data_IF_356036763953
#
_entry.id   IF_356036763953
#
_cell.length_a   1.000
_cell.length_b   1.000
_cell.length_c   1.000
_cell.angle_alpha   90.00
_cell.angle_beta   90.00
_cell.angle_gamma   90.00
#
_symmetry.space_group_name_H-M   'P 1'
#
loop_
_entity.id
_entity.type
_entity.pdbx_description
1 polymer ?
#
# COMPACT_ATOMS: atom_id res chain seq x y z
N UNK A 1 -3.80 -9.19 28.02
CA UNK A 1 -3.48 -10.53 27.14
C UNK A 1 -2.65 -9.08 25.94
N UNK A 2 -1.45 -9.72 25.23
CA UNK A 2 -0.90 -9.06 24.21
C UNK A 2 -1.37 -8.10 23.30
N UNK A 3 -1.37 -7.55 22.69
CA UNK A 3 -2.13 -7.57 21.63
C UNK A 3 -1.73 -8.15 20.16
N UNK A 4 -2.83 -8.87 19.33
CA UNK A 4 -2.62 -9.35 18.20
C UNK A 4 -3.49 -8.65 17.26
N UNK A 5 -3.24 -8.90 16.16
CA UNK A 5 -4.17 -8.26 14.89
C UNK A 5 -3.47 -9.19 13.93
N UNK A 6 -4.67 -8.63 12.54
CA UNK A 6 -4.06 -9.34 11.55
C UNK A 6 -4.44 -8.60 10.14
N UNK A 7 -3.42 -8.88 9.14
CA UNK A 7 -3.79 -8.36 7.48
C UNK A 7 -4.19 -10.20 6.88
N UNK A 8 -5.58 -10.23 6.68
CA UNK A 8 -6.09 -11.13 6.03
C UNK A 8 -6.84 -10.85 4.62
N UNK A 9 -5.49 -10.92 3.68
CA UNK A 9 -6.25 -10.49 2.14
C UNK A 9 -6.77 -12.10 1.46
N UNK A 10 -7.26 -11.74 0.55
CA UNK A 10 -7.79 -13.02 -0.36
C UNK A 10 -6.68 -13.04 -1.64
N UNK A 11 -6.04 -13.75 -1.83
CA UNK A 11 -5.47 -14.21 -3.06
C UNK A 11 -5.98 -14.06 -4.23
N UNK A 12 -6.45 -13.55 -4.27
CA UNK A 12 -7.66 -13.17 -6.09
C UNK A 12 -6.89 -11.86 -6.56
N UNK A 13 -6.18 -11.56 -6.70
CA UNK A 13 -5.61 -10.23 -7.47
C UNK A 13 -4.16 -9.92 -6.92
N UNK A 14 -3.25 -8.95 -7.59
CA UNK A 14 -2.26 -8.06 -6.53
C UNK A 14 -2.62 -7.62 -5.72
N UNK A 15 -1.71 -6.82 -4.76
CA UNK A 15 -1.67 -5.69 -3.61
C UNK A 15 -1.92 -4.40 -4.22
N UNK A 16 -3.14 -3.48 -3.91
CA UNK A 16 -3.28 -2.53 -4.10
C UNK A 16 -2.47 -1.62 -2.89
N UNK A 17 -2.57 -0.38 -3.05
CA UNK A 17 -2.37 0.95 -2.61
C UNK A 17 -3.54 0.78 -0.93
N UNK A 18 -4.76 0.74 -1.07
CA UNK A 18 -5.70 0.34 0.03
C UNK A 18 -4.93 -0.96 0.56
N UNK A 19 -4.83 -1.84 0.46
CA UNK A 19 -4.67 -3.16 0.78
C UNK A 19 -3.19 -3.41 1.88
N UNK A 20 -2.14 -2.40 1.16
CA UNK A 20 -1.04 -1.73 1.67
C UNK A 20 -1.54 -0.94 3.04
N UNK A 21 -2.18 -0.25 3.01
CA UNK A 21 -2.14 0.93 3.92
C UNK A 21 -3.19 0.54 5.14
N UNK A 22 -3.96 -1.02 4.88
CA UNK A 22 -4.50 -1.66 5.98
C UNK A 22 -3.23 -2.62 6.61
N UNK A 23 -2.32 -3.01 5.86
CA UNK A 23 -1.67 -3.73 6.56
C UNK A 23 -0.52 -2.96 7.14
N UNK A 24 -0.13 -1.87 6.63
CA UNK A 24 0.47 -0.88 7.55
C UNK A 24 0.26 -0.58 8.67
N UNK A 25 -1.34 -0.14 8.60
CA UNK A 25 -1.61 0.37 9.98
C UNK A 25 -1.98 -1.00 11.17
N UNK A 26 -2.53 -2.43 10.45
CA UNK A 26 -2.19 -3.43 11.15
C UNK A 26 -0.53 -3.51 12.01
N UNK A 27 0.21 -3.34 11.36
CA UNK A 27 1.53 -3.64 11.24
C UNK A 27 2.23 -2.46 12.39
N UNK A 28 1.77 -1.72 12.30
CA UNK A 28 2.42 -0.27 12.91
C UNK A 28 1.46 -0.42 14.52
N UNK A 29 0.28 -0.56 14.63
CA UNK A 29 -0.42 -1.01 15.95
C UNK A 29 0.25 -2.01 16.53
N UNK A 30 0.37 -2.99 15.89
CA UNK A 30 1.10 -4.22 16.88
C UNK A 30 2.13 -3.90 16.91
N UNK A 31 3.23 -3.29 16.37
CA UNK A 31 4.65 -3.04 16.42
C UNK A 31 4.87 -2.51 17.83
N UNK A 32 4.20 -0.85 17.95
CA UNK A 32 4.22 0.11 18.84
C UNK A 32 3.23 -0.90 20.41
N UNK A 33 2.57 -1.34 20.33
CA UNK A 33 2.46 -2.21 21.39
C UNK A 33 2.73 -3.54 21.76
N UNK A 34 4.32 -3.42 20.65
CA UNK A 34 5.22 -4.88 21.55
C UNK A 34 4.02 -5.97 21.15
N UNK A 35 3.21 -6.00 20.35
CA UNK A 35 2.43 -7.06 19.50
C UNK A 35 2.44 -7.99 18.71
N UNK A 36 1.81 -9.45 18.13
CA UNK A 36 2.03 -9.76 17.11
C UNK A 36 1.16 -9.42 16.12
N UNK A 37 1.73 -9.41 14.87
CA UNK A 37 1.03 -9.48 13.32
C UNK A 37 0.75 -10.58 12.69
N UNK A 38 -0.05 -11.14 12.70
CA UNK A 38 -0.47 -12.41 11.50
C UNK A 38 -0.70 -11.76 10.04
N UNK A 39 -0.19 -12.35 8.91
CA UNK A 39 -0.80 -12.97 8.23
C UNK A 39 -1.29 -13.88 8.32
N UNK A 40 -3.08 -13.48 7.22
CA UNK A 40 -3.91 -15.34 7.25
C UNK A 40 -4.48 -14.39 5.47
N UNK A 41 -4.32 -15.80 4.73
CA UNK A 41 -4.63 -15.78 3.26
C UNK A 41 -5.92 -16.42 3.49
N UNK A 42 -6.98 -15.48 3.04
CA UNK A 42 -8.64 -15.63 2.72
C UNK A 42 -8.63 -16.83 1.43
N UNK A 43 -8.23 -18.01 0.89
CA UNK A 43 -8.36 -18.44 0.52
C UNK A 43 -9.10 -19.51 -0.02
N UNK A 44 -10.28 -19.81 0.51
CA UNK A 44 -11.53 -20.15 0.07
C UNK A 44 -12.29 -20.22 -0.84
N UNK A 45 -11.98 -19.18 -1.72
CA UNK A 45 -12.38 -18.86 -3.34
C UNK A 45 -11.90 -19.43 -4.34
N UNK A 46 -11.60 -21.04 -4.31
CA UNK A 46 -10.60 -21.88 -4.84
C UNK A 46 -10.65 -22.05 -6.96
N UNK A 47 -11.67 -20.80 -6.84
CA UNK A 47 -12.05 -20.50 -8.47
C UNK A 47 -10.97 -19.06 -8.83
N UNK A 48 -10.64 -18.14 -7.39
CA UNK A 48 -9.87 -16.95 -7.78
C UNK A 48 -9.03 -16.94 -7.27
N UNK A 49 -8.83 -17.49 -6.50
CA UNK A 49 -7.68 -17.84 -5.41
C UNK A 49 -6.46 -18.43 -5.83
N UNK A 50 -5.05 -17.90 -6.33
CA UNK A 50 -4.52 -18.48 -6.71
C UNK A 50 -2.76 -18.34 -6.39
N UNK A 51 -1.75 -19.51 -6.02
CA UNK A 51 -0.57 -19.51 -6.15
C UNK A 51 0.09 -18.19 -5.86
N UNK A 52 0.49 -17.80 -7.52
CA UNK A 52 0.72 -16.61 -7.75
C UNK A 52 0.97 -15.20 -7.13
N UNK A 53 -0.56 -15.34 -6.37
CA UNK A 53 -0.80 -14.09 -5.78
C UNK A 53 -0.80 -14.17 -4.16
N UNK A 54 -0.72 -14.77 -3.87
CA UNK A 54 -0.18 -15.46 -2.54
C UNK A 54 1.27 -15.11 -2.42
N UNK A 55 2.19 -15.90 -3.12
CA UNK A 55 3.40 -15.44 -3.30
C UNK A 55 3.44 -13.99 -3.52
N UNK A 56 2.87 -13.30 -4.57
CA UNK A 56 2.43 -11.75 -4.59
C UNK A 56 2.63 -10.72 -3.27
N UNK A 57 1.70 -11.46 -2.55
CA UNK A 57 1.41 -11.02 -1.21
C UNK A 57 2.68 -10.72 -0.39
N UNK A 58 2.83 -11.92 -0.32
CA UNK A 58 4.14 -12.24 0.84
C UNK A 58 5.62 -11.70 0.22
N UNK A 59 5.91 -11.04 -0.88
CA UNK A 59 6.82 -10.26 -1.60
C UNK A 59 6.43 -9.26 -1.36
N UNK A 60 5.42 -8.86 -1.85
CA UNK A 60 4.53 -7.32 -1.64
C UNK A 60 5.13 -6.45 -0.27
N UNK A 61 4.73 -7.48 1.02
CA UNK A 61 4.73 -7.23 2.62
C UNK A 61 6.55 -7.37 3.01
N UNK A 62 6.97 -8.24 2.43
CA UNK A 62 8.58 -7.84 2.75
C UNK A 62 9.11 -6.93 2.03
N UNK A 63 9.02 -6.97 0.90
CA UNK A 63 9.60 -5.66 0.16
C UNK A 63 8.99 -4.34 1.11
N UNK A 64 8.18 -4.04 1.41
CA UNK A 64 7.69 -2.94 2.41
C UNK A 64 8.33 -3.17 3.93
N UNK A 65 8.83 -3.95 4.29
CA UNK A 65 9.34 -4.69 5.47
C UNK A 65 8.30 -4.72 6.59
N UNK A 66 7.19 -5.23 6.23
CA UNK A 66 6.15 -5.36 6.99
C UNK A 66 6.09 -7.06 7.21
N UNK A 67 7.00 -7.57 7.75
CA UNK A 67 7.01 -9.01 7.86
C UNK A 67 6.21 -9.15 9.28
N UNK A 68 5.82 -10.66 9.18
CA UNK A 68 4.50 -11.18 9.75
C UNK A 68 5.31 -12.07 10.69
N UNK A 69 4.57 -12.25 11.85
CA UNK A 69 5.31 -12.94 13.44
C UNK A 69 4.42 -14.39 12.99
N UNK A 70 3.29 -14.37 13.04
CA UNK A 70 2.65 -15.82 12.27
C UNK A 70 1.80 -15.85 11.07
N UNK A 71 1.44 -16.93 10.67
CA UNK A 71 1.09 -17.50 9.07
C UNK A 71 -0.06 -18.08 9.90
N UNK A 72 -1.25 -18.21 8.58
CA UNK A 72 -2.12 -18.72 8.32
C UNK A 72 -2.87 -18.95 6.99
N UNK A 73 -3.59 -20.04 6.46
CA UNK A 73 -4.48 -20.38 5.32
C UNK A 73 -5.52 -20.44 6.44
N UNK A 74 -6.79 -20.00 5.36
CA UNK A 74 -8.34 -20.64 5.46
C UNK A 74 -8.39 -22.08 4.47
N UNK A 75 -7.93 -22.09 3.63
CA UNK A 75 -7.66 -23.29 3.39
C UNK A 75 -7.61 -24.63 4.33
N UNK A 76 -6.33 -24.39 4.78
CA UNK A 76 -5.73 -25.78 6.18
C UNK A 76 -6.86 -25.63 7.24
N UNK A 77 -8.24 -24.92 6.76
CA UNK A 77 -9.04 -24.79 8.13
C UNK A 77 -10.38 -25.34 8.04
N UNK A 78 -10.68 -26.28 7.19
CA UNK A 78 -12.19 -26.48 6.69
C UNK A 78 -12.45 -27.51 7.44
N UNK A 79 -12.01 -28.47 8.54
CA UNK A 79 -12.34 -29.05 9.04
C UNK A 79 -12.50 -29.08 10.71
N UNK A 80 -12.19 -27.25 10.54
CA UNK A 80 -12.54 -26.31 12.08
C UNK A 80 -13.83 -26.14 11.59
N UNK A 81 -14.37 -25.44 10.43
CA UNK A 81 -15.12 -24.49 9.84
C UNK A 81 -16.61 -25.57 9.79
N UNK A 82 -16.61 -26.75 9.67
CA UNK A 82 -17.38 -28.23 9.67
C UNK A 82 -17.55 -28.52 11.18
N UNK A 83 -16.58 -28.55 11.75
CA UNK A 83 -16.76 -28.35 13.44
C UNK A 83 -17.85 -26.99 14.11
N UNK A 84 -17.26 -26.33 13.69
CA UNK A 84 -18.02 -24.96 14.64
C UNK A 84 -19.71 -24.97 13.85
N UNK A 85 -19.55 -25.44 12.79
CA UNK A 85 -21.03 -24.97 11.69
C UNK A 85 -21.53 -26.05 12.52
N UNK A 86 -21.12 -27.74 12.63
CA UNK A 86 -22.10 -28.83 13.35
C UNK A 86 -22.55 -28.00 14.93
N UNK A 87 -21.84 -27.58 15.85
CA UNK A 87 -21.87 -27.17 16.60
C UNK A 87 -23.07 -25.58 16.72
N UNK A 88 -23.12 -24.48 15.88
CA UNK A 88 -24.26 -23.88 15.26
C UNK A 88 -25.73 -24.57 14.61
N UNK A 89 -25.24 -25.73 14.02
CA UNK A 89 -26.42 -26.40 14.07
C UNK A 89 -27.24 -26.92 15.47
N UNK A 90 -26.65 -27.28 15.98
CA UNK A 90 -27.08 -28.06 17.45
C UNK A 90 -27.69 -27.17 18.39
N UNK A 91 -27.08 -25.93 18.40
CA UNK A 91 -27.81 -24.87 19.14
C UNK A 91 -28.46 -24.12 18.36
N UNK A 92 -29.19 -24.62 17.24
CA UNK A 92 -30.16 -24.11 16.46
C UNK A 92 -30.00 -22.00 16.44
N UNK A 93 -28.68 -22.14 16.10
CA UNK A 93 -27.56 -20.70 15.41
C UNK A 93 -27.80 -20.67 14.31
N UNK A 94 -27.56 -21.63 13.43
CA UNK A 94 -27.37 -22.15 12.12
C UNK A 94 -28.53 -22.89 12.03
N UNK A 95 -29.38 -22.22 10.56
CA UNK A 95 -30.83 -22.81 10.69
C UNK A 95 -30.62 -23.06 8.54
N UNK A 96 -31.49 -24.24 7.95
CA UNK A 96 -31.52 -24.67 7.00
C UNK A 96 -32.21 -23.78 5.95
N UNK A 97 -32.06 -23.19 4.70
CA UNK A 97 -32.76 -22.20 3.87
C UNK A 97 -32.54 -22.89 2.66
N UNK A 98 -33.57 -23.02 1.75
CA UNK A 98 -34.18 -23.73 0.92
C UNK A 98 -34.66 -22.94 -0.29
N UNK A 99 -34.39 -21.42 0.05
CA UNK A 99 -35.00 -20.77 -1.63
C UNK A 99 -33.75 -20.70 -2.32
N UNK A 100 -34.12 -20.51 -3.47
CA UNK A 100 -32.97 -20.33 -5.04
C UNK A 100 -32.46 -19.01 -4.92
N UNK A 101 -31.18 -18.46 -5.53
CA UNK A 101 -30.81 -17.47 -6.07
C UNK A 101 -32.25 -16.39 -6.41
N UNK A 102 -32.44 -16.89 -7.34
CA UNK A 102 -34.04 -16.44 -7.97
C UNK A 102 -34.98 -15.58 -7.04
N UNK A 103 -35.50 -16.77 -7.01
CA UNK A 103 -36.54 -16.70 -5.36
C UNK A 103 -35.85 -15.43 -4.27
N UNK A 104 -35.09 -15.26 -4.15
CA UNK A 104 -34.29 -14.22 -3.16
C UNK A 104 -34.14 -13.30 -3.43
N UNK A 105 -33.79 -13.18 -4.62
CA UNK A 105 -33.26 -12.20 -5.89
C UNK A 105 -34.85 -11.12 -6.30
N UNK A 106 -35.85 -12.23 -6.28
CA UNK A 106 -37.60 -11.59 -6.55
C UNK A 106 -37.84 -11.09 -5.19
N UNK A 107 -37.79 -11.38 -3.81
CA UNK A 107 -38.00 -10.92 -2.76
C UNK A 107 -37.25 -9.50 -2.68
N UNK A 108 -35.91 -9.25 -2.79
CA UNK A 108 -35.21 -8.71 -2.71
C UNK A 108 -35.63 -7.33 -3.75
N UNK A 109 -36.11 -7.64 -4.91
CA UNK A 109 -36.66 -6.44 -6.02
C UNK A 109 -37.94 -6.40 -5.37
N UNK A 110 -38.92 -6.40 -4.93
CA UNK A 110 -39.95 -6.54 -4.42
C UNK A 110 -40.03 -5.32 -3.24
N UNK A 111 -39.05 -5.69 -2.73
CA UNK A 111 -38.61 -4.59 -1.44
C UNK A 111 -38.20 -3.47 -1.35
N UNK A 112 -37.14 -3.32 -2.69
CA UNK A 112 -36.72 -2.05 -3.05
C UNK A 112 -37.61 -1.58 -3.80
N UNK A 113 -38.42 -2.38 -4.55
CA UNK A 113 -39.33 -1.26 -5.71
C UNK A 113 -40.49 -0.62 -4.60
N UNK A 114 -41.23 -1.05 -3.58
CA UNK A 114 -41.39 -1.06 -2.27
C UNK A 114 -40.92 0.63 -1.37
N UNK A 115 -39.72 0.71 -1.77
CA UNK A 115 -38.73 1.51 -0.89
C UNK A 115 -38.73 0.92 0.87
N UNK A 116 -38.85 -0.35 0.94
CA UNK A 116 -38.60 -0.89 1.88
C UNK A 116 -36.92 -1.29 1.88
N UNK A 117 -36.84 -1.68 3.14
CA UNK A 117 -35.56 -2.15 3.59
C UNK A 117 -34.99 -3.79 2.86
N UNK A 118 -34.19 -4.07 1.70
CA UNK A 118 -34.26 -5.81 1.70
C UNK A 118 -33.77 -6.49 2.60
N UNK A 119 -34.69 -6.75 3.60
CA UNK A 119 -34.32 -7.36 5.07
C UNK A 119 -35.07 -9.25 4.51
N UNK A 120 -33.91 -10.28 5.51
CA UNK A 120 -34.57 -11.41 4.66
C UNK A 120 -35.51 -11.58 6.01
N UNK A 121 -36.81 -12.36 4.97
CA UNK A 121 -37.76 -12.51 5.72
C UNK A 121 -38.22 -13.46 6.90
N UNK A 122 -36.88 -14.46 7.20
CA UNK A 122 -36.82 -15.68 7.95
C UNK A 122 -38.27 -16.79 7.42
N UNK A 123 -38.45 -16.75 6.10
CA UNK A 123 -39.49 -17.76 5.56
C UNK A 123 -39.08 -19.27 5.82
N UNK A 124 -37.64 -19.46 5.86
CA UNK A 124 -37.15 -20.47 6.51
C UNK A 124 -37.65 -20.81 7.61
N UNK A 125 -38.08 -20.30 8.51
CA UNK A 125 -37.48 -20.71 10.18
C UNK A 125 -39.72 -20.99 10.59
N UNK A 126 -39.97 -20.99 9.10
CA UNK A 126 -41.30 -21.47 9.17
C UNK A 126 -41.86 -23.02 8.76
N UNK A 127 -40.80 -23.02 7.81
CA UNK A 127 -40.65 -24.44 7.30
C UNK A 127 -40.79 -25.99 8.63
N UNK A 128 -41.92 -26.62 8.33
CA UNK A 128 -41.96 -27.48 9.09
C UNK A 128 -40.93 -29.24 8.76
N UNK A 129 -40.97 -29.67 9.40
CA UNK A 129 -40.46 -31.15 9.05
C UNK A 129 -40.33 -31.83 7.32
N UNK A 130 -41.52 -32.19 7.47
CA UNK A 130 -42.63 -32.74 6.30
C UNK A 130 -41.84 -31.06 4.88
N UNK A 131 -41.94 -30.30 5.57
CA UNK A 131 -41.79 -29.13 4.00
C UNK A 131 -40.70 -29.51 3.51
N UNK A 132 -39.34 -29.62 4.80
CA UNK A 132 -37.81 -29.80 4.61
C UNK A 132 -38.17 -30.80 3.66
N UNK A 133 -38.57 -32.32 4.40
CA UNK A 133 -38.40 -33.74 3.95
C UNK A 133 -38.80 -33.25 2.21
N UNK A 134 -39.84 -32.28 1.81
CA UNK A 134 -40.17 -32.61 0.26
C UNK A 134 -39.69 -31.86 -0.11
N UNK A 135 -38.84 -30.98 -0.04
CA UNK A 135 -37.77 -29.74 -0.81
C UNK A 135 -36.60 -30.86 -0.63
N UNK A 136 -36.08 -31.08 -0.28
CA UNK A 136 -34.76 -32.03 -0.48
C UNK A 136 -35.20 -33.22 -0.79
N UNK A 137 -36.21 -34.32 -1.27
CA UNK A 137 -36.86 -35.13 -1.98
C UNK A 137 -37.25 -34.41 -3.64
N UNK A 138 -37.04 -33.31 -3.71
CA UNK A 138 -37.38 -32.62 -4.94
C UNK A 138 -35.95 -32.38 -5.24
N UNK A 139 -34.84 -33.02 -4.66
CA UNK A 139 -33.30 -32.29 -5.15
C UNK A 139 -32.83 -31.22 -4.53
N UNK A 140 -33.78 -29.97 -3.65
CA UNK A 140 -33.09 -29.17 -3.17
C UNK A 140 -32.09 -29.40 -1.98
N UNK A 141 -30.78 -28.50 -2.28
CA UNK A 141 -29.91 -28.38 -1.08
C UNK A 141 -30.19 -27.23 -0.14
N UNK A 142 -29.90 -27.31 1.45
CA UNK A 142 -30.03 -25.79 1.86
C UNK A 142 -28.60 -24.98 1.90
N UNK A 143 -29.16 -24.27 1.97
CA UNK A 143 -28.05 -23.11 2.22
C UNK A 143 -28.25 -22.97 3.64
N UNK A 144 -27.63 -22.55 4.55
CA UNK A 144 -27.48 -22.30 5.61
C UNK A 144 -27.13 -20.95 6.28
N UNK A 145 -28.33 -20.10 6.82
CA UNK A 145 -28.52 -19.08 7.26
C UNK A 145 -28.25 -18.59 8.90
N UNK A 146 -27.32 -18.32 9.85
CA UNK A 146 -26.88 -17.91 10.93
C UNK A 146 -28.51 -16.59 11.88
N UNK A 147 -29.05 -17.35 12.27
CA UNK A 147 -30.08 -16.63 13.38
C UNK A 147 -29.78 -15.80 14.21
N UNK A 148 -29.96 -13.90 13.65
CA UNK A 148 -30.03 -13.33 14.08
C UNK A 148 -30.48 -13.01 15.37
N UNK A 149 -30.32 -12.70 16.60
CA UNK A 149 -30.46 -12.11 17.91
C UNK A 149 -31.11 -10.79 17.14
N UNK A 150 -32.41 -10.07 17.32
CA UNK A 150 -33.15 -9.23 16.86
C UNK A 150 -32.92 -7.95 18.12
N UNK A 151 -32.19 -7.86 18.79
CA UNK A 151 -31.67 -7.08 20.20
C UNK A 151 -30.12 -5.76 19.26
N UNK A 152 -30.56 -4.77 20.18
CA UNK A 152 -29.51 -3.69 19.80
C UNK A 152 -27.73 -4.38 19.75
N UNK A 153 -27.33 -3.55 18.94
CA UNK A 153 -26.01 -4.16 18.64
C UNK A 153 -24.55 -2.93 19.06
N UNK A 154 -24.23 -2.78 19.92
CA UNK A 154 -23.29 -1.69 20.18
C UNK A 154 -21.87 -1.85 20.29
N UNK A 155 -20.83 -1.27 20.15
CA UNK A 155 -19.57 -1.30 20.08
C UNK A 155 -18.78 -0.05 20.08
N UNK A 156 -17.65 0.48 20.78
CA UNK A 156 -16.97 1.43 20.71
C UNK A 156 -15.66 0.99 19.35
N UNK A 157 -15.96 1.95 18.46
CA UNK A 157 -14.77 1.68 17.45
C UNK A 157 -13.61 2.67 17.57
N UNK A 158 -12.60 2.04 17.32
CA UNK A 158 -11.40 2.83 17.72
C UNK A 158 -11.13 4.16 16.64
N UNK A 159 -11.44 4.39 15.66
CA UNK A 159 -11.70 5.44 14.53
C UNK A 159 -13.20 6.22 14.65
N UNK A 160 -14.20 5.29 14.54
CA UNK A 160 -15.56 5.65 14.42
C UNK A 160 -15.87 6.11 15.55
N UNK A 161 -15.70 5.70 16.93
CA UNK A 161 -16.04 6.08 18.34
C UNK A 161 -17.53 4.93 18.38
N UNK A 162 -17.98 5.61 19.04
CA UNK A 162 -19.55 4.81 19.49
C UNK A 162 -20.37 4.57 18.00
N UNK A 163 -20.62 2.74 17.36
CA UNK A 163 -21.29 2.10 16.24
C UNK A 163 -22.85 1.16 17.04
N UNK A 164 -23.83 1.57 16.52
CA UNK A 164 -25.03 1.27 17.23
C UNK A 164 -25.61 0.63 15.91
N UNK A 165 -26.12 -0.62 15.80
CA UNK A 165 -27.15 -1.03 14.82
C UNK A 165 -28.45 -1.80 15.60
N UNK A 166 -29.97 -1.65 15.23
CA UNK A 166 -30.54 -2.28 15.67
C UNK A 166 -30.74 -3.58 15.03
N UNK A 167 -30.65 -4.58 15.60
CA UNK A 167 -30.79 -5.83 15.08
C UNK A 167 -31.16 -6.37 14.50
N UNK A 168 -32.72 -6.09 14.75
CA UNK A 168 -33.75 -6.48 13.42
C UNK A 168 -33.47 -5.32 12.16
N UNK A 169 -32.93 -4.99 12.34
CA UNK A 169 -32.56 -3.67 10.56
C UNK A 169 -31.39 -4.96 9.74
N UNK A 170 -30.77 -5.62 10.41
CA UNK A 170 -29.58 -6.49 9.97
C UNK A 170 -30.37 -7.73 9.53
N UNK A 171 -30.15 -8.66 8.00
CA UNK A 171 -30.63 -9.57 7.43
C UNK A 171 -29.45 -10.91 8.27
N UNK A 172 -30.27 -11.92 8.88
CA UNK A 172 -29.46 -13.45 8.83
C UNK A 172 -28.92 -13.79 7.54
N UNK A 173 -27.52 -13.14 7.84
CA UNK A 173 -26.69 -13.67 6.55
C UNK A 173 -26.40 -15.25 6.61
N UNK A 174 -25.86 -15.72 5.38
CA UNK A 174 -25.83 -16.89 4.66
C UNK A 174 -24.31 -17.24 5.10
N UNK A 175 -23.95 -18.10 6.11
CA UNK A 175 -22.78 -18.60 6.51
C UNK A 175 -22.21 -19.75 5.78
N UNK A 176 -23.24 -20.76 5.59
CA UNK A 176 -23.00 -21.95 4.36
C UNK A 176 -23.47 -22.18 3.23
N UNK A 177 -23.22 -22.11 2.04
CA UNK A 177 -23.67 -22.28 0.69
C UNK A 177 -24.13 -23.73 0.49
N UNK A 178 -25.06 -23.55 -0.55
CA UNK A 178 -25.68 -24.79 -0.85
C UNK A 178 -24.49 -26.04 -1.14
N UNK A 179 -23.66 -25.87 -2.17
CA UNK A 179 -22.22 -26.23 -2.10
C UNK A 179 -21.79 -26.77 -0.58
N UNK A 180 -22.39 -26.51 0.14
CA UNK A 180 -21.24 -26.38 1.91
C UNK A 180 -20.15 -25.91 2.11
N UNK A 181 -19.62 -25.03 0.95
CA UNK A 181 -18.62 -24.20 1.37
C UNK A 181 -19.13 -23.11 2.56
N UNK A 182 -17.92 -22.87 3.25
CA UNK A 182 -18.28 -21.86 4.39
C UNK A 182 -18.09 -20.28 3.83
N UNK A 183 -18.27 -19.35 4.12
CA UNK A 183 -18.63 -17.97 3.58
C UNK A 183 -17.47 -17.05 4.50
N UNK A 184 -17.34 -16.05 3.98
CA UNK A 184 -16.44 -15.35 4.82
C UNK A 184 -16.61 -14.91 6.35
N UNK A 185 -17.89 -14.83 6.22
CA UNK A 185 -18.54 -14.52 7.50
C UNK A 185 -18.47 -15.28 9.01
N UNK A 186 -18.44 -16.61 8.65
CA UNK A 186 -18.42 -17.70 9.31
C UNK A 186 -16.17 -18.02 9.46
N UNK A 187 -15.90 -18.01 8.68
CA UNK A 187 -14.21 -18.32 8.57
C UNK A 187 -13.71 -17.50 8.93
N UNK A 188 -13.87 -16.28 8.96
CA UNK A 188 -13.08 -14.65 9.34
C UNK A 188 -13.41 -15.00 11.20
N UNK A 189 -14.82 -15.02 11.57
CA UNK A 189 -15.26 -15.47 12.81
C UNK A 189 -14.53 -16.25 13.54
N UNK A 190 -14.31 -17.57 13.18
CA UNK A 190 -13.59 -18.67 13.85
C UNK A 190 -12.06 -18.62 13.90
N UNK A 191 -11.85 -17.88 12.79
CA UNK A 191 -9.98 -17.98 12.71
C UNK A 191 -9.84 -16.68 13.58
N UNK A 192 -10.45 -15.17 13.20
CA UNK A 192 -9.93 -14.27 14.55
C UNK A 192 -10.23 -14.88 15.98
N UNK A 193 -10.99 -16.02 16.56
CA UNK A 193 -11.36 -16.21 17.48
C UNK A 193 -10.40 -17.43 17.79
N UNK A 194 -10.10 -18.04 17.27
CA UNK A 194 -9.51 -19.42 17.67
C UNK A 194 -7.81 -18.71 17.05
N UNK A 195 -7.00 -17.93 16.62
CA UNK A 195 -6.01 -17.70 16.03
C UNK A 195 -5.90 -16.33 17.38
N UNK A 196 -6.95 -15.46 18.56
CA UNK A 196 -6.73 -15.10 19.27
C UNK A 196 -6.53 -13.63 19.18
N UNK A 197 -7.29 -12.89 18.23
CA UNK A 197 -6.94 -11.91 17.26
C UNK A 197 -7.49 -11.08 18.47
N UNK A 198 -6.80 -9.93 18.67
CA UNK A 198 -7.63 -9.11 19.89
C UNK A 198 -8.33 -7.75 19.28
N UNK A 199 -7.28 -7.27 18.22
CA UNK A 199 -7.86 -6.00 17.23
C UNK A 199 -8.21 -6.31 15.92
N UNK A 200 -9.54 -5.87 15.63
CA UNK A 200 -9.74 -6.38 14.05
C UNK A 200 -9.68 -4.81 13.35
N UNK A 201 -8.06 -4.68 12.55
CA UNK A 201 -8.53 -3.15 11.90
C UNK A 201 -8.16 -3.54 10.09
N UNK A 202 -9.76 -2.69 10.01
CA UNK A 202 -10.03 -3.33 8.89
C UNK A 202 -10.86 -1.72 7.92
N UNK A 203 -11.16 -1.81 6.63
CA UNK A 203 -11.98 -1.00 6.11
C UNK A 203 -13.09 -0.52 6.38
N UNK A 204 -13.85 0.53 6.27
CA UNK A 204 -15.28 0.84 7.08
C UNK A 204 -16.36 0.65 5.93
N UNK A 205 -16.09 -0.51 4.68
CA UNK A 205 -17.33 -1.21 4.45
C UNK A 205 -17.40 -2.33 4.82
N UNK A 206 -16.71 -2.63 6.05
CA UNK A 206 -16.96 -4.11 6.70
C UNK A 206 -17.35 -3.46 8.08
N UNK A 207 -18.13 -2.35 8.06
CA UNK A 207 -18.78 -1.79 9.63
C UNK A 207 -20.51 -2.48 9.94
N UNK A 208 -20.87 -2.57 9.06
CA UNK A 208 -21.87 -3.36 8.84
C UNK A 208 -21.82 -4.96 9.08
N UNK A 209 -21.06 -5.68 8.45
CA UNK A 209 -20.58 -6.79 8.66
C UNK A 209 -20.01 -7.15 10.39
N UNK A 210 -19.62 -6.31 10.79
CA UNK A 210 -19.15 -6.28 12.47
C UNK A 210 -20.09 -6.70 13.53
N UNK A 211 -21.61 -5.90 12.90
CA UNK A 211 -22.82 -6.32 13.93
C UNK A 211 -23.16 -7.64 14.12
N UNK A 212 -22.89 -8.51 12.84
CA UNK A 212 -23.27 -9.47 12.65
C UNK A 212 -22.11 -10.54 13.36
N UNK A 213 -20.83 -10.27 12.73
CA UNK A 213 -19.65 -11.04 13.26
C UNK A 213 -19.84 -11.17 15.11
N UNK A 214 -20.27 -9.99 16.30
CA UNK A 214 -20.58 -9.96 17.18
C UNK A 214 -21.08 -11.14 17.72
N UNK A 215 -22.26 -10.97 17.18
CA UNK A 215 -23.43 -12.58 17.57
C UNK A 215 -22.75 -14.03 17.59
N UNK A 216 -22.24 -13.47 16.20
CA UNK A 216 -21.39 -15.08 16.12
C UNK A 216 -20.20 -15.45 16.94
N UNK A 217 -19.48 -14.41 17.62
CA UNK A 217 -18.06 -14.58 17.71
C UNK A 217 -19.06 -15.56 19.57
N UNK A 218 -20.00 -14.61 19.91
CA UNK A 218 -20.30 -14.71 21.15
C UNK A 218 -21.23 -16.53 20.98
N UNK A 219 -21.44 -16.56 19.90
CA UNK A 219 -22.37 -17.99 19.95
C UNK A 219 -21.16 -18.75 19.45
N UNK A 220 -20.32 -18.95 18.93
CA UNK A 220 -19.33 -19.76 19.51
C UNK A 220 -18.30 -19.85 20.69
N UNK A 221 -18.69 -18.65 21.34
CA UNK A 221 -17.91 -18.85 22.71
C UNK A 221 -16.52 -18.13 22.23
N UNK A 222 -16.21 -17.10 21.63
CA UNK A 222 -14.93 -16.10 21.44
C UNK A 222 -15.57 -15.04 22.06
N UNK A 223 -13.86 -14.55 21.75
CA UNK A 223 -14.01 -13.52 22.48
C UNK A 223 -13.92 -12.23 21.34
N UNK A 224 -14.93 -11.47 21.50
CA UNK A 224 -15.14 -9.99 20.91
C UNK A 224 -13.76 -9.38 20.74
N UNK A 225 -13.06 -8.97 19.38
CA UNK A 225 -12.10 -8.57 19.48
C UNK A 225 -12.60 -7.21 19.27
N UNK A 226 -11.48 -6.06 19.58
CA UNK A 226 -11.73 -4.49 19.70
C UNK A 226 -11.53 -4.02 18.37
N UNK A 227 -12.55 -3.38 17.61
CA UNK A 227 -12.30 -3.03 15.91
C UNK A 227 -12.20 -1.63 15.56
N UNK A 228 -11.65 -1.65 14.63
CA UNK A 228 -10.66 -0.04 14.03
C UNK A 228 -11.74 -0.20 12.67
N UNK A 229 -12.28 0.50 11.75
CA UNK A 229 -12.41 0.85 10.68
C UNK A 229 -11.76 2.19 9.95
N UNK A 230 -11.26 1.91 9.33
CA UNK A 230 -10.18 2.90 8.59
C UNK A 230 -11.04 3.21 7.39
N UNK A 231 -11.18 4.29 6.68
CA UNK A 231 -11.91 5.17 6.16
C UNK A 231 -11.43 4.82 4.87
N UNK A 232 -12.47 4.02 3.85
CA UNK A 232 -11.36 3.98 2.11
C UNK A 232 -11.06 5.28 1.51
N UNK A 233 -9.92 4.70 1.29
CA UNK A 233 -9.05 5.80 0.01
C UNK A 233 -9.76 6.11 -1.22
N UNK A 234 -10.12 7.42 -1.28
CA UNK A 234 -10.07 7.99 -3.02
C UNK A 234 -9.05 8.06 -3.81
N UNK A 235 -8.97 8.23 -4.71
CA UNK A 235 -8.22 9.15 -5.47
C UNK A 235 -8.11 10.55 -5.85
N UNK A 236 -7.18 11.26 -6.30
CA UNK A 236 -7.09 12.98 -6.38
C UNK A 236 -8.57 13.70 -7.02
N UNK A 237 -8.84 13.16 -7.51
CA UNK A 237 -10.77 13.68 -7.94
C UNK A 237 -11.72 13.29 -7.20
N UNK A 238 -11.30 12.27 -6.33
CA UNK A 238 -12.62 11.87 -5.36
C UNK A 238 -13.38 10.53 -5.77
N UNK A 239 -12.82 9.94 -6.64
CA UNK A 239 -13.89 9.11 -6.98
C UNK A 239 -13.01 7.60 -6.56
N UNK A 240 -13.20 6.31 -6.19
CA UNK A 240 -12.89 5.25 -5.43
C UNK A 240 -12.11 4.58 -6.28
N UNK A 241 -10.82 4.35 -5.39
CA UNK A 241 -9.86 3.75 -6.11
C UNK A 241 -9.92 2.45 -6.51
N UNK A 242 -11.08 2.71 -8.10
CA UNK A 242 -11.21 1.24 -8.36
C UNK A 242 -9.97 0.31 -9.10
N UNK A 243 -10.17 -0.82 -9.34
CA UNK A 243 -9.64 -1.63 -10.28
C UNK A 243 -9.24 -1.12 -11.61
N UNK A 244 -9.97 -0.12 -11.93
CA UNK A 244 -9.57 0.30 -13.29
C UNK A 244 -8.42 1.04 -13.78
N UNK A 245 -8.02 1.99 -12.64
CA UNK A 245 -6.59 2.40 -12.70
C UNK A 245 -5.57 1.59 -12.96
N UNK A 246 -5.39 1.13 -13.74
CA UNK A 246 -4.51 0.18 -14.34
C UNK A 246 -2.95 0.27 -13.49
N UNK A 247 -2.74 1.28 -12.48
CA UNK A 247 -1.11 1.30 -12.11
C UNK A 247 -0.87 1.94 -10.78
N UNK A 248 -1.67 0.63 -10.02
CA UNK A 248 -1.90 1.24 -8.33
C UNK A 248 -1.89 -0.42 -7.81
N UNK A 249 -0.99 -1.10 -8.23
CA UNK A 249 -0.72 -2.34 -7.37
C UNK A 249 1.02 -1.92 -6.97
N UNK A 250 0.87 -2.90 -6.38
CA UNK A 250 2.71 -2.48 -5.67
C UNK A 250 3.75 -2.96 -6.28
N UNK A 251 3.20 -3.79 -7.13
CA UNK A 251 4.28 -4.28 -7.57
C UNK A 251 4.67 -3.51 -9.27
N UNK A 252 3.67 -2.95 -9.82
CA UNK A 252 3.89 -1.83 -10.62
C UNK A 252 4.49 -0.63 -9.90
N UNK A 253 4.25 0.14 -8.74
CA UNK A 253 4.96 0.80 -8.00
C UNK A 253 6.31 0.41 -7.98
N UNK A 254 6.73 -0.72 -7.33
CA UNK A 254 8.13 -0.90 -7.64
C UNK A 254 8.83 -0.51 -8.91
N UNK A 255 8.44 -1.60 -9.49
CA UNK A 255 9.03 -2.13 -10.75
C UNK A 255 9.36 -1.35 -12.17
N UNK A 256 7.71 -0.50 -12.20
CA UNK A 256 7.42 0.24 -13.02
C UNK A 256 7.80 1.94 -12.72
N UNK A 257 7.12 2.43 -11.59
CA UNK A 257 7.58 3.59 -11.11
C UNK A 257 8.67 3.74 -9.99
N UNK A 258 9.46 2.83 -10.06
CA UNK A 258 10.61 2.69 -8.94
C UNK A 258 10.51 3.77 -7.67
N UNK A 259 9.25 3.42 -7.10
CA UNK A 259 8.78 4.23 -5.53
C UNK A 259 9.58 3.00 -4.75
N UNK A 260 10.06 3.76 -3.68
CA UNK A 260 10.91 3.09 -2.48
C UNK A 260 9.85 2.97 -1.43
N UNK A 261 9.80 1.78 -1.24
CA UNK A 261 9.13 1.19 -0.08
C UNK A 261 8.81 2.39 1.00
N UNK A 262 9.50 2.99 1.62
CA UNK A 262 9.53 4.20 2.44
C UNK A 262 8.86 5.23 2.08
N UNK A 263 8.73 5.31 0.64
CA UNK A 263 7.90 6.38 -0.03
C UNK A 263 6.35 6.36 0.24
N UNK A 264 6.01 5.17 0.07
CA UNK A 264 4.80 4.46 0.05
C UNK A 264 4.35 4.64 1.89
N UNK A 265 5.36 3.89 2.30
CA UNK A 265 5.06 3.58 3.75
C UNK A 265 4.64 5.04 4.42
N UNK A 266 5.53 5.97 4.47
CA UNK A 266 5.55 7.33 4.73
C UNK A 266 4.10 8.36 4.83
N UNK A 267 4.17 7.85 3.26
CA UNK A 267 2.05 8.59 2.69
C UNK A 267 1.65 7.73 4.11
N UNK A 268 1.29 6.52 3.20
CA UNK A 268 0.03 5.69 3.81
C UNK A 268 -0.20 6.15 5.89
N UNK A 269 1.08 5.69 6.15
CA UNK A 269 0.92 5.86 7.55
C UNK A 269 0.26 7.21 8.26
N UNK A 270 0.59 8.40 7.27
CA UNK A 270 0.29 9.09 7.55
C UNK A 270 -1.53 10.25 7.03
N UNK A 271 -1.90 9.12 6.09
CA UNK A 271 -2.79 9.71 5.19
C UNK A 271 -4.50 9.04 5.98
N UNK A 272 -5.06 10.31 5.91
CA UNK A 272 -5.76 10.30 6.53
C UNK A 272 -5.72 10.41 8.49
N UNK A 273 -4.88 11.48 8.83
CA UNK A 273 -4.34 11.71 10.41
C UNK A 273 -4.72 12.77 10.10
N UNK A 274 -4.42 13.76 10.89
CA UNK A 274 -3.81 15.18 11.35
C UNK A 274 -2.41 15.49 11.09
N UNK A 275 -1.16 14.76 11.08
CA UNK A 275 -0.23 14.44 11.16
C UNK A 275 0.33 14.98 9.90
N UNK A 276 1.65 15.66 9.56
CA UNK A 276 2.51 16.33 8.31
C UNK A 276 3.17 14.82 7.82
N UNK A 277 2.60 14.73 6.16
CA UNK A 277 3.67 13.55 5.41
C UNK A 277 4.81 14.17 5.21
N UNK A 278 5.82 13.60 6.27
CA UNK A 278 7.21 13.92 6.10
C UNK A 278 8.00 12.27 5.48
N UNK A 279 9.05 12.14 4.93
CA UNK A 279 10.14 11.17 4.76
C UNK A 279 10.65 10.68 6.07
N UNK A 280 9.88 9.66 5.97
CA UNK A 280 10.72 8.39 6.90
C UNK A 280 11.96 7.53 6.46
N UNK A 281 12.95 7.15 6.92
CA UNK A 281 13.98 6.33 5.95
C UNK A 281 14.04 4.73 6.74
N UNK A 282 13.13 4.55 7.91
CA UNK A 282 12.67 3.48 8.80
C UNK A 282 11.46 3.47 8.81
N UNK A 283 10.80 1.81 8.99
CA UNK A 283 9.45 1.84 9.87
C UNK A 283 9.54 2.02 11.34
N UNK A 284 10.55 2.23 12.14
CA UNK A 284 10.88 2.16 13.56
C UNK A 284 10.32 3.61 13.75
N UNK A 285 10.99 4.72 12.97
CA UNK A 285 10.51 6.02 13.01
C UNK A 285 8.51 5.96 12.68
N UNK A 286 7.79 5.46 11.84
CA UNK A 286 7.20 5.80 11.83
C UNK A 286 6.09 4.77 12.81
N UNK A 287 6.62 3.39 13.45
CA UNK A 287 5.99 2.75 14.69
C UNK A 287 6.09 3.91 16.22
N UNK A 288 7.38 4.74 16.18
CA UNK A 288 7.28 5.61 17.47
C UNK A 288 5.81 6.93 17.16
N UNK A 289 5.74 7.31 15.78
CA UNK A 289 4.75 8.54 15.89
C UNK A 289 3.68 8.11 16.02
N UNK A 290 3.14 6.61 15.71
CA UNK A 290 1.84 6.00 15.08
C UNK A 290 0.74 6.03 16.04
N UNK A 291 0.20 6.79 16.04
CA UNK A 291 -1.09 6.60 16.83
C UNK A 291 -2.86 6.19 16.21
N UNK A 292 -3.58 5.24 16.43
CA UNK A 292 -5.11 4.79 16.30
C UNK A 292 -5.62 5.93 16.22
N UNK A 293 -5.56 6.55 17.10
CA UNK A 293 -6.57 7.72 17.60
C UNK A 293 -6.32 9.35 16.90
N UNK A 294 -5.63 9.02 16.21
CA UNK A 294 -5.46 10.43 15.40
C UNK A 294 -6.36 9.54 13.87
N UNK A 295 -6.46 9.41 13.57
CA UNK A 295 -7.11 8.50 12.54
C UNK A 295 -8.25 9.49 12.51
N UNK A 296 -8.67 9.96 11.21
CA UNK A 296 -10.09 10.70 10.91
C UNK A 296 -10.80 9.73 10.46
N UNK A 297 -11.91 10.24 10.25
CA UNK A 297 -13.45 9.60 9.84
C UNK A 297 -13.45 10.41 8.16
N UNK A 298 -12.82 11.83 8.21
CA UNK A 298 -12.85 11.87 6.19
C UNK A 298 -12.29 10.99 5.46
N UNK A 299 -13.12 10.78 4.33
CA UNK A 299 -12.13 9.93 3.41
C UNK A 299 -10.67 10.40 3.07
N UNK A 300 -9.49 9.60 3.19
CA UNK A 300 -8.52 10.49 2.71
C UNK A 300 -7.97 10.04 0.98
N UNK A 301 -7.40 11.01 0.24
CA UNK A 301 -7.13 11.06 -0.82
C UNK A 301 -6.10 10.59 -0.88
N UNK A 302 -5.74 9.93 -1.97
CA UNK A 302 -4.34 9.43 -2.66
C UNK A 302 -3.85 9.85 -3.93
N UNK A 303 -2.75 10.42 -3.84
CA UNK A 303 -2.06 11.81 -5.10
C UNK A 303 -1.05 10.99 -5.39
N UNK A 304 -0.93 10.23 -6.38
CA UNK A 304 0.58 9.63 -6.83
C UNK A 304 1.34 10.86 -7.56
N UNK A 305 1.31 12.13 -7.43
CA UNK A 305 2.01 13.50 -7.26
C UNK A 305 2.31 13.51 -5.95
N UNK A 306 2.08 13.35 -4.92
CA UNK A 306 2.05 13.67 -3.89
C UNK A 306 3.41 12.40 -3.60
N UNK A 307 2.78 11.51 -4.32
CA UNK A 307 4.14 10.00 -3.34
C UNK A 307 4.92 10.17 -4.51
N UNK A 308 5.26 10.99 -5.48
CA UNK A 308 6.60 11.03 -6.26
C UNK A 308 7.35 11.84 -5.63
N UNK A 309 6.73 12.86 -5.57
CA UNK A 309 7.24 14.39 -4.59
C UNK A 309 8.04 13.64 -3.17
N UNK A 310 7.31 12.80 -2.68
CA UNK A 310 7.71 12.13 -1.27
C UNK A 310 8.90 11.43 -1.60
N UNK A 311 8.96 10.61 -3.12
CA UNK A 311 9.80 9.64 -3.11
C UNK A 311 11.09 10.33 -3.59
N UNK A 312 11.03 11.63 -4.50
CA UNK A 312 12.32 12.40 -4.71
C UNK A 312 12.87 12.61 -3.28
N UNK A 313 11.97 13.45 -2.28
CA UNK A 313 12.59 13.74 -1.25
C UNK A 313 13.27 12.47 0.18
N UNK A 314 12.74 11.34 -0.44
CA UNK A 314 13.58 9.95 0.50
C UNK A 314 14.91 9.71 -0.30
N UNK A 315 14.94 10.16 -1.56
CA UNK A 315 16.13 9.62 -2.11
C UNK A 315 16.99 10.76 -2.02
N UNK A 316 17.09 11.75 -1.96
CA UNK A 316 17.99 12.91 -1.21
C UNK A 316 18.25 12.91 0.11
N UNK A 317 17.66 11.85 1.08
CA UNK A 317 18.06 11.56 2.36
C UNK A 317 19.04 10.08 2.34
N UNK A 318 19.17 9.44 1.37
CA UNK A 318 19.24 8.06 1.11
C UNK A 318 20.54 8.05 1.09
N UNK A 319 21.66 6.70 2.12
CA UNK A 319 23.06 7.21 1.85
C UNK A 319 22.86 6.06 1.00
N UNK A 320 24.58 6.16 0.20
CA UNK A 320 25.19 5.92 -1.46
C UNK A 320 24.81 3.99 -0.49
N UNK A 321 24.87 3.35 0.39
CA UNK A 321 25.43 1.91 0.95
C UNK A 321 23.88 1.41 0.45
N UNK A 322 22.44 2.33 0.59
CA UNK A 322 21.36 2.02 0.71
C UNK A 322 20.84 1.45 -0.88
N UNK A 323 21.37 2.50 -1.73
CA UNK A 323 21.28 2.40 -3.35
C UNK A 323 22.07 1.69 -4.14
N UNK A 324 23.36 1.44 -3.53
CA UNK A 324 24.82 0.68 -4.12
C UNK A 324 24.33 -0.29 -5.17
N UNK A 325 23.36 -1.27 -4.53
CA UNK A 325 22.64 -2.73 -5.25
C UNK A 325 21.86 -2.14 -6.03
N UNK A 326 21.06 -1.22 -6.08
CA UNK A 326 20.52 -0.86 -7.39
C UNK A 326 21.14 -0.47 -8.43
N UNK A 327 21.87 0.71 -8.18
CA UNK A 327 22.88 1.65 -8.67
C UNK A 327 23.97 0.55 -9.39
N UNK A 328 24.15 -0.43 -9.22
CA UNK A 328 24.86 -1.95 -9.62
C UNK A 328 23.97 -2.98 -11.09
N UNK A 329 22.40 -3.09 -10.53
CA UNK A 329 21.62 -3.61 -11.26
C UNK A 329 21.31 -2.71 -12.29
N UNK A 330 21.40 -1.66 -11.99
CA UNK A 330 21.56 -0.30 -13.13
C UNK A 330 22.62 -0.45 -14.25
N UNK A 331 23.79 -1.05 -14.04
CA UNK A 331 24.67 -1.12 -14.79
C UNK A 331 25.85 -0.46 -14.53
N UNK A 332 25.75 0.71 -13.00
CA UNK A 332 26.51 1.31 -12.40
C UNK A 332 27.27 1.07 -11.95
N UNK A 333 27.98 0.22 -11.60
CA UNK A 333 29.08 -1.38 -11.12
C UNK A 333 30.34 -0.01 -10.52
N UNK A 334 30.55 1.52 -11.28
CA UNK A 334 31.71 1.99 -10.33
C UNK A 334 31.10 3.42 -9.94
N UNK A 335 29.91 3.13 -9.26
CA UNK A 335 29.09 4.54 -8.95
C UNK A 335 29.46 4.22 -7.12
N UNK A 336 30.05 5.40 -6.91
CA UNK A 336 30.40 5.69 -5.22
C UNK A 336 29.44 6.51 -4.69
N UNK A 337 30.10 6.49 -3.49
CA UNK A 337 29.10 7.80 -2.92
C UNK A 337 29.41 9.09 -3.37
N UNK A 338 30.35 9.63 -3.86
CA UNK A 338 30.70 11.18 -4.52
C UNK A 338 30.15 11.03 -5.64
N UNK A 339 29.79 10.12 -6.32
CA UNK A 339 28.71 10.04 -7.54
C UNK A 339 27.55 10.30 -7.00
N UNK A 340 26.31 9.65 -6.24
CA UNK A 340 25.53 9.57 -5.65
C UNK A 340 24.93 11.02 -4.57
N UNK A 341 25.84 11.29 -4.07
CA UNK A 341 25.75 12.48 -3.20
C UNK A 341 25.23 13.84 -4.69
N UNK A 342 26.69 13.95 -5.02
CA UNK A 342 26.63 15.05 -6.47
C UNK A 342 25.17 14.74 -7.14
N UNK A 343 24.16 13.69 -7.72
CA UNK A 343 23.10 13.65 -8.13
C UNK A 343 21.91 13.43 -7.54
N UNK A 344 21.62 12.44 -6.72
CA UNK A 344 20.36 12.18 -5.43
C UNK A 344 19.38 13.56 -5.27
N UNK A 345 20.17 14.79 -4.87
CA UNK A 345 19.13 15.89 -5.05
C UNK A 345 18.29 16.38 -6.10
N UNK A 346 18.78 15.66 -7.07
CA UNK A 346 17.64 16.11 -8.52
C UNK A 346 16.70 14.89 -9.30
N UNK A 347 17.12 13.73 -8.12
CA UNK A 347 16.29 12.69 -9.13
C UNK A 347 15.15 11.82 -8.01
N UNK A 348 13.89 12.21 -8.63
CA UNK A 348 12.98 11.02 -8.37
C UNK A 348 12.45 9.94 -8.27
N UNK A 349 13.48 9.51 -9.16
CA UNK A 349 13.48 7.83 -9.07
C UNK A 349 15.27 6.97 -9.33
N UNK A 350 15.70 6.36 -8.64
CA UNK A 350 16.90 5.62 -8.54
C UNK A 350 17.61 5.60 -10.10
N UNK A 351 16.52 5.13 -10.85
CA UNK A 351 17.01 4.74 -12.69
C UNK A 351 17.23 6.23 -13.00
N UNK A 352 16.92 7.27 -13.19
CA UNK A 352 17.36 8.51 -13.65
C UNK A 352 18.82 8.98 -13.12
N UNK A 353 19.46 8.49 -12.47
CA UNK A 353 20.98 8.14 -12.19
C UNK A 353 21.44 8.04 -13.19
N UNK A 354 20.93 7.00 -13.78
CA UNK A 354 21.73 6.71 -15.36
C UNK A 354 22.44 7.80 -16.66
N UNK A 355 20.89 9.06 -16.57
CA UNK A 355 20.77 10.08 -17.31
C UNK A 355 21.97 10.72 -16.70
N UNK A 356 22.60 11.06 -15.38
CA UNK A 356 23.63 11.53 -14.90
C UNK A 356 24.98 10.96 -14.63
N UNK A 357 25.37 9.83 -15.09
CA UNK A 357 26.22 8.81 -15.17
C UNK A 357 26.66 9.42 -16.32
N UNK A 358 25.41 8.93 -17.52
CA UNK A 358 26.18 9.00 -18.79
C UNK A 358 26.80 10.63 -19.32
N UNK A 359 26.01 12.18 -18.78
CA UNK A 359 26.85 12.66 -18.33
C UNK A 359 28.00 12.92 -17.49
N UNK A 360 28.30 12.13 -16.53
CA UNK A 360 29.45 12.50 -16.10
C UNK A 360 30.54 11.15 -16.79
N UNK A 361 30.32 10.41 -17.30
CA UNK A 361 31.48 9.15 -17.24
C UNK A 361 31.11 8.55 -19.03
N UNK A 362 30.19 9.15 -19.56
CA UNK A 362 29.97 9.10 -21.53
C UNK A 362 30.04 10.12 -22.20
N UNK A 363 30.70 9.73 -23.22
CA UNK A 363 30.46 11.03 -24.59
C UNK A 363 29.48 12.20 -24.20
N UNK A 364 29.30 13.37 -24.04
CA UNK A 364 28.35 14.20 -24.08
C UNK A 364 28.94 15.51 -25.47
N UNK A 365 27.62 15.43 -26.30
CA UNK A 365 27.91 16.53 -27.17
C UNK A 365 27.51 18.03 -26.60
N UNK A 366 28.62 18.73 -26.97
CA UNK A 366 28.47 20.32 -25.64
C UNK A 366 27.21 21.02 -26.59
N UNK A 367 26.60 21.75 -25.49
CA UNK A 367 25.55 22.96 -26.35
C UNK A 367 26.95 24.17 -26.41
N UNK A 368 27.41 24.73 -27.19
CA UNK A 368 28.31 25.59 -27.10
C UNK A 368 27.61 26.87 -28.13
N UNK A 369 26.91 27.99 -27.09
CA UNK A 369 26.05 28.77 -27.86
C UNK A 369 27.07 30.21 -27.62
N UNK A 370 28.06 30.23 -26.99
CA UNK A 370 29.28 31.26 -27.21
C UNK A 370 30.41 30.57 -27.28
N UNK A 371 31.15 30.15 -28.06
CA UNK A 371 32.28 29.72 -28.40
C UNK A 371 33.59 30.29 -27.83
N UNK A 372 33.57 31.52 -28.40
CA UNK A 372 34.71 32.64 -27.60
C UNK A 372 35.11 32.71 -26.39
N UNK A 373 33.88 32.74 -25.03
CA UNK A 373 33.73 32.62 -23.71
C UNK A 373 33.83 31.15 -23.62
N UNK A 374 33.36 30.27 -24.12
CA UNK A 374 33.83 28.93 -23.67
C UNK A 374 35.02 28.29 -23.98
N UNK A 375 35.90 28.97 -25.13
CA UNK A 375 37.15 29.01 -24.74
C UNK A 375 38.33 29.51 -23.91
N UNK A 376 37.89 30.67 -23.40
CA UNK A 376 38.71 31.87 -22.43
C UNK A 376 38.38 31.18 -21.08
N UNK A 377 37.02 29.79 -20.94
CA UNK A 377 36.77 29.77 -19.95
C UNK A 377 37.79 27.89 -19.76
N UNK A 378 37.09 26.99 -20.98
CA UNK A 378 38.57 26.31 -21.02
C UNK A 378 40.12 26.57 -20.49
N UNK A 379 40.69 27.57 -20.64
CA UNK A 379 42.21 28.18 -20.77
C UNK A 379 42.30 28.75 -19.20
N UNK A 380 41.03 28.63 -18.38
CA UNK A 380 41.27 29.02 -17.03
C UNK A 380 40.84 27.61 -16.07
N UNK A 381 40.53 26.50 -16.60
CA UNK A 381 40.86 25.40 -16.29
C UNK A 381 41.87 25.38 -15.03
N UNK A 382 41.71 24.95 -13.64
CA UNK A 382 42.84 24.47 -12.90
C UNK A 382 43.14 23.04 -13.20
N UNK A 383 44.58 22.89 -13.09
CA UNK A 383 45.66 21.59 -12.82
C UNK A 383 44.41 20.45 -12.25
N UNK A 384 44.90 19.18 -12.32
CA UNK A 384 44.08 18.57 -11.13
C UNK A 384 45.18 18.10 -10.16
N UNK A 385 44.48 17.58 -8.91
CA UNK A 385 43.33 16.85 -8.16
C UNK A 385 42.08 18.25 -8.27
N UNK A 386 41.11 17.54 -8.60
CA UNK A 386 40.00 18.27 -8.70
C UNK A 386 39.17 18.20 -7.21
N UNK A 387 38.37 19.15 -6.30
CA UNK A 387 37.76 18.91 -5.50
C UNK A 387 36.38 19.90 -5.82
N UNK A 388 35.60 19.84 -4.73
CA UNK A 388 34.47 20.51 -4.20
C UNK A 388 34.31 22.39 -4.81
N UNK A 389 35.84 22.73 -4.06
CA UNK A 389 36.42 23.58 -4.56
C UNK A 389 36.69 23.99 -5.26
N UNK A 390 37.27 23.17 -6.39
CA UNK A 390 37.86 23.65 -8.00
C UNK A 390 36.55 24.38 -8.53
N UNK A 391 35.32 24.56 -8.74
CA UNK A 391 34.16 25.27 -9.52
C UNK A 391 34.03 26.90 -8.74
N UNK A 392 34.68 26.68 -7.51
CA UNK A 392 34.61 28.25 -6.97
C UNK A 392 35.51 28.81 -7.28
N UNK A 393 36.81 28.34 -7.42
CA UNK A 393 38.47 28.86 -7.91
C UNK A 393 37.89 29.28 -9.67
N UNK A 394 37.48 28.27 -10.30
CA UNK A 394 37.05 28.13 -11.59
C UNK A 394 36.80 29.76 -12.13
N UNK A 395 35.19 29.30 -11.48
CA UNK A 395 34.26 30.04 -12.19
C UNK A 395 34.52 31.66 -11.31
N UNK A 396 35.68 31.54 -10.44
CA UNK A 396 35.95 33.08 -9.71
C UNK A 396 36.57 33.55 -10.95
N UNK A 397 38.09 32.61 -11.05
CA UNK A 397 38.91 33.76 -12.31
C UNK A 397 38.31 33.79 -13.85
N UNK A 398 37.08 32.88 -14.33
CA UNK A 398 36.64 32.90 -15.18
C UNK A 398 35.60 34.29 -15.34
N UNK A 399 34.98 34.88 -13.94
CA UNK A 399 34.15 36.31 -13.56
C UNK A 399 35.66 37.31 -13.79
N UNK A 400 36.84 37.41 -13.52
CA UNK A 400 37.32 38.03 -13.15
C UNK A 400 37.80 38.37 -14.84
N UNK A 401 38.40 37.57 -15.23
CA UNK A 401 38.76 37.51 -16.99
C UNK A 401 37.60 38.56 -17.82
N UNK A 402 36.45 37.58 -17.54
CA UNK A 402 35.48 37.87 -18.50
C UNK A 402 34.44 39.01 -18.09
N UNK A 403 34.27 39.41 -16.82
CA UNK A 403 33.22 40.06 -16.44
C UNK A 403 31.75 39.87 -15.91
N UNK A 404 31.55 38.33 -16.01
CA UNK A 404 30.23 37.68 -16.84
C UNK A 404 30.07 37.44 -14.82
N UNK A 405 28.33 37.65 -15.02
CA UNK A 405 27.94 36.90 -13.57
C UNK A 405 26.68 36.37 -13.81
N UNK A 406 26.02 35.35 -12.66
CA UNK A 406 24.90 34.87 -12.88
C UNK A 406 24.02 34.03 -13.55
N UNK A 407 23.08 34.12 -14.32
CA UNK A 407 22.56 33.17 -15.76
C UNK A 407 24.07 33.48 -16.71
N UNK A 408 24.47 34.54 -17.33
CA UNK A 408 25.31 34.65 -18.11
C UNK A 408 26.73 33.82 -17.97
N UNK A 409 27.15 33.92 -17.05
CA UNK A 409 27.81 32.95 -16.33
C UNK A 409 27.94 31.85 -16.54
N UNK A 410 27.11 31.42 -15.69
CA UNK A 410 27.01 29.67 -15.41
C UNK A 410 26.22 28.99 -16.33
N UNK A 411 25.17 29.36 -17.06
CA UNK A 411 24.22 28.55 -17.99
C UNK A 411 25.16 27.67 -18.79
N UNK A 412 25.88 29.19 -19.76
CA UNK A 412 26.47 28.80 -21.08
C UNK A 412 27.69 27.36 -20.61
N UNK A 413 28.30 27.58 -19.41
CA UNK A 413 29.01 26.25 -18.85
C UNK A 413 28.32 25.74 -18.54
N UNK A 414 27.13 25.25 -17.72
CA UNK A 414 26.63 24.05 -17.38
C UNK A 414 26.14 23.44 -19.28
N UNK A 415 25.36 24.23 -19.77
CA UNK A 415 25.16 23.87 -21.56
C UNK A 415 26.70 23.00 -22.14
N UNK A 416 27.59 24.01 -21.90
CA UNK A 416 28.57 23.31 -22.39
C UNK A 416 29.42 21.91 -21.57
N UNK A 417 29.14 22.14 -20.21
CA UNK A 417 29.74 20.48 -19.56
C UNK A 417 28.57 19.41 -19.53
N UNK A 418 27.65 20.02 -19.73
CA UNK A 418 26.73 18.29 -19.78
C UNK A 418 25.57 18.60 -20.29
N UNK A 419 25.77 19.49 -21.54
CA UNK A 419 24.42 19.55 -22.52
C UNK A 419 22.89 19.90 -21.99
N UNK A 420 22.84 20.30 -21.03
CA UNK A 420 21.55 20.53 -20.19
C UNK A 420 21.00 21.72 -19.88
N UNK A 421 19.90 22.46 -19.59
CA UNK A 421 19.91 23.75 -19.17
C UNK A 421 19.34 23.17 -17.58
N UNK A 422 19.59 22.68 -16.90
CA UNK A 422 19.48 22.44 -15.43
C UNK A 422 19.64 20.68 -15.38
N UNK A 423 20.02 21.08 -13.45
CA UNK A 423 20.72 19.10 -13.09
C UNK A 423 21.27 19.82 -12.10
N UNK A 424 21.93 18.84 -11.42
CA UNK A 424 22.83 18.74 -10.32
C UNK A 424 23.97 20.13 -10.35
N UNK A 425 24.33 20.32 -8.83
CA UNK A 425 25.17 21.71 -8.86
C UNK A 425 26.31 20.96 -9.81
N UNK A 426 27.05 21.94 -10.28
CA UNK A 426 28.25 21.62 -11.22
C UNK A 426 29.39 21.67 -10.24
N UNK A 427 29.09 21.92 -8.96
CA UNK A 427 30.14 21.90 -7.83
C UNK A 427 30.73 20.74 -7.84
N UNK A 428 29.52 20.00 -7.80
CA UNK A 428 29.43 17.99 -7.18
C UNK A 428 29.98 17.55 -8.60
N UNK A 429 29.61 17.73 -9.86
CA UNK A 429 29.63 17.38 -10.93
C UNK A 429 30.74 17.38 -11.62
N UNK A 430 31.93 18.40 -12.05
CA UNK A 430 32.78 19.44 -12.60
C UNK A 430 33.94 17.79 -11.86
N UNK A 431 33.94 17.61 -10.54
CA UNK A 431 35.42 16.50 -9.95
C UNK A 431 35.18 15.15 -11.08
N UNK A 432 33.56 15.00 -11.01
CA UNK A 432 33.20 13.83 -11.45
C UNK A 432 33.04 13.62 -13.03
N UNK A 433 32.92 14.55 -13.66
CA UNK A 433 33.52 14.81 -15.04
C UNK A 433 34.68 14.70 -15.49
N UNK A 434 36.04 15.45 -14.84
CA UNK A 434 37.33 15.41 -15.13
C UNK A 434 37.76 16.14 -15.78
N UNK A 435 39.02 16.65 -15.93
CA UNK A 435 39.34 17.40 -16.55
C UNK A 435 39.80 17.69 -18.02
N UNK A 436 39.92 16.45 -18.42
CA UNK A 436 40.00 16.25 -20.32
C UNK A 436 38.48 16.36 -20.56
N UNK A 437 37.55 15.52 -20.15
CA UNK A 437 36.00 15.69 -21.31
C UNK A 437 36.03 17.22 -20.69
N UNK A 438 35.95 17.71 -19.59
CA UNK A 438 35.82 19.56 -19.25
C UNK A 438 36.20 20.18 -20.47
N UNK A 439 37.74 20.04 -20.50
CA UNK A 439 37.98 20.93 -21.60
C UNK A 439 37.93 20.89 -22.79
N UNK A 440 37.59 19.64 -23.70
CA UNK A 440 37.09 19.16 -24.60
C UNK A 440 35.86 19.68 -24.92
N UNK A 441 34.63 19.16 -24.09
CA UNK A 441 33.29 20.07 -23.90
C UNK A 441 33.29 21.58 -24.20
N UNK A 442 34.23 22.34 -23.06
CA UNK A 442 34.28 23.28 -23.27
C UNK A 442 35.16 24.14 -24.61
N UNK A 443 35.66 23.13 -25.02
CA UNK A 443 36.17 23.58 -26.58
C UNK A 443 35.18 23.55 -27.36
N UNK A 444 33.75 22.70 -27.24
CA UNK A 444 32.50 22.52 -28.05
C UNK A 444 32.78 20.85 -28.43
N UNK A 445 33.40 19.99 -28.29
CA UNK A 445 33.39 18.73 -28.78
C UNK A 445 32.99 17.42 -27.84
N UNK A 446 32.65 16.80 -28.37
CA UNK A 446 32.07 15.73 -27.50
C UNK A 446 33.02 14.48 -27.25
N UNK A 447 33.38 14.43 -25.51
CA UNK A 447 33.84 14.26 -24.52
C UNK A 447 33.02 13.51 -23.21
#
# INVERSE_FOLDING_TARGET
MSVAVRFAPSPTGLLHVGNVRLALVNWLFARKAGGTFLLRLDDTDEERSKPEYAEGIERDLTWLGLTWDRFARESDRYGRYDEVAAALKASGRLYPCYETPEELNLKRASLVSQGRPPIYDRAALRLSDADRARLESEGRKPHWRFKLEHRPVEWTDLVRGPVHFEGAALSDPVLIREDGRPLYTLTSVVDDADLAITHVIRGEDHVANTAVQIQIFEAVGGAVPVFAHLPLLTDAAGQGLSKRLGSLSVASLREEEGIEAMALASLLAKLGTSDAIEPRLTLDELVAEFDIAKVSRATPKFDPEELLRLNARILHLLPFERVSGELAALGLTEADAAFWEAVRPNLSRVAEARDWWAVTHAPVAPVADDSAFLAEAAALLPEEPWDLSTWGTWTGAVKAKTGRKGKDLFLPLRRALTGRDHGPELKNLLPLIGRTRAQKRLAGETA
#
